data_IF_151126287603
#
_entry.id   IF_151126287603
#
_cell.length_a   1.000
_cell.length_b   1.000
_cell.length_c   1.000
_cell.angle_alpha   90.00
_cell.angle_beta   90.00
_cell.angle_gamma   90.00
#
_symmetry.space_group_name_H-M   'P 1'
#
loop_
_entity.id
_entity.type
_entity.pdbx_description
1 polymer ?
#
# COMPACT_ATOMS: atom_id res chain seq x y z
N UNK A 1 8.56 2.24 6.21
CA UNK A 1 7.70 3.05 5.99
C UNK A 1 7.71 4.55 5.09
N UNK A 2 6.33 4.05 4.14
CA UNK A 2 6.94 4.60 2.83
C UNK A 2 5.53 5.93 2.59
N UNK A 3 6.16 6.93 2.64
CA UNK A 3 4.37 7.79 2.27
C UNK A 3 4.91 8.89 1.72
N UNK A 4 5.85 9.72 1.56
CA UNK A 4 6.24 10.98 1.02
C UNK A 4 6.33 10.45 -0.44
N UNK A 5 7.10 9.12 -0.99
CA UNK A 5 7.38 8.85 -2.40
C UNK A 5 5.52 8.38 -2.82
N UNK A 6 4.84 8.24 -2.30
CA UNK A 6 3.06 7.76 -2.65
C UNK A 6 2.77 9.23 -2.96
N UNK A 7 2.57 10.17 -2.24
CA UNK A 7 2.50 11.71 -2.04
C UNK A 7 2.64 12.16 -3.20
N UNK A 8 3.91 12.45 -3.62
CA UNK A 8 4.83 12.89 -4.44
C UNK A 8 4.15 11.83 -5.82
N UNK A 9 4.09 10.80 -6.01
CA UNK A 9 3.55 10.28 -7.45
C UNK A 9 2.63 10.44 -7.68
N UNK A 10 1.57 10.15 -6.34
CA UNK A 10 -0.13 10.30 -6.87
C UNK A 10 -0.59 12.11 -7.34
N UNK A 11 0.41 13.23 -6.55
CA UNK A 11 0.20 14.92 -6.70
C UNK A 11 0.85 14.58 -8.07
N UNK A 12 2.20 13.88 -8.80
CA UNK A 12 2.61 14.21 -10.20
C UNK A 12 2.04 13.23 -11.45
N UNK A 13 1.25 12.61 -10.73
CA UNK A 13 0.32 11.69 -11.93
C UNK A 13 -1.19 12.78 -11.85
N UNK A 14 -1.93 13.20 -10.99
CA UNK A 14 -2.73 13.94 -10.92
C UNK A 14 -2.38 15.01 -12.46
N UNK A 15 -1.12 15.69 -11.61
CA UNK A 15 -0.93 16.92 -12.49
C UNK A 15 -0.50 16.62 -13.71
N UNK A 16 -0.16 15.73 -14.32
CA UNK A 16 0.29 14.90 -15.09
C UNK A 16 -1.26 15.15 -16.04
N UNK A 17 -2.09 14.65 -15.53
CA UNK A 17 -3.60 14.31 -16.00
C UNK A 17 -4.15 15.73 -16.69
N UNK A 18 -4.13 16.96 -15.38
CA UNK A 18 -4.86 18.09 -15.78
C UNK A 18 -4.26 18.90 -16.88
N UNK A 19 -2.84 18.45 -17.46
CA UNK A 19 -2.02 18.99 -18.07
C UNK A 19 -2.18 18.28 -19.66
N UNK A 20 -2.27 17.01 -19.91
CA UNK A 20 -2.27 16.46 -20.91
C UNK A 20 -4.14 16.20 -21.07
N UNK A 21 -4.84 16.76 -20.41
CA UNK A 21 -6.10 16.32 -20.50
C UNK A 21 -6.97 17.59 -19.89
N UNK A 22 -7.23 18.63 -20.79
CA UNK A 22 -7.55 19.95 -19.82
C UNK A 22 -8.92 20.00 -19.69
N UNK A 23 -9.80 19.27 -20.41
CA UNK A 23 -11.24 19.09 -20.78
C UNK A 23 -11.88 18.00 -19.34
N UNK A 24 -10.77 17.26 -18.87
CA UNK A 24 -11.25 16.70 -17.81
C UNK A 24 -11.33 17.01 -16.80
N UNK A 25 -12.59 16.87 -16.00
CA UNK A 25 -13.23 17.70 -14.65
C UNK A 25 -13.60 16.16 -13.92
N UNK A 26 -13.49 15.07 -14.38
CA UNK A 26 -14.33 13.82 -13.69
C UNK A 26 -13.23 13.47 -12.32
N UNK A 27 -13.78 13.59 -10.99
CA UNK A 27 -12.50 12.98 -10.26
C UNK A 27 -12.15 12.23 -10.21
N UNK A 28 -13.02 10.77 -10.47
CA UNK A 28 -12.74 9.68 -10.64
C UNK A 28 -11.46 9.43 -11.73
N UNK A 29 -11.65 10.45 -12.32
CA UNK A 29 -10.41 9.77 -13.32
C UNK A 29 -8.74 10.48 -12.76
N UNK A 30 -8.73 11.89 -12.35
CA UNK A 30 -7.65 12.08 -11.07
C UNK A 30 -7.40 10.88 -10.23
N UNK A 31 -8.26 10.77 -9.53
CA UNK A 31 -7.95 9.73 -8.45
C UNK A 31 -7.52 7.95 -8.94
N UNK A 32 -7.90 7.68 -10.22
CA UNK A 32 -7.82 6.63 -10.93
C UNK A 32 -6.24 6.50 -11.36
N UNK A 33 -5.94 7.83 -11.95
CA UNK A 33 -4.32 8.14 -12.10
C UNK A 33 -3.28 8.04 -10.89
N UNK A 34 -3.63 8.79 -10.08
CA UNK A 34 -2.99 8.93 -8.56
C UNK A 34 -3.18 7.61 -8.16
N UNK A 35 -4.06 6.25 -7.88
CA UNK A 35 -3.82 5.36 -7.27
C UNK A 35 -3.25 4.09 -8.23
N UNK A 36 -3.54 4.42 -9.48
CA UNK A 36 -2.30 3.76 -10.56
C UNK A 36 -0.82 4.12 -10.60
N UNK A 37 -0.30 5.22 -10.00
CA UNK A 37 0.95 5.59 -9.78
C UNK A 37 1.30 5.27 -8.32
N UNK A 38 0.76 5.23 -7.48
CA UNK A 38 0.87 4.84 -6.42
C UNK A 38 1.15 3.35 -6.04
N UNK A 39 0.39 2.49 -6.86
CA UNK A 39 0.33 0.78 -6.95
C UNK A 39 1.46 0.59 -7.52
N UNK A 40 1.84 1.43 -8.13
CA UNK A 40 3.60 1.28 -9.01
C UNK A 40 4.26 1.15 -7.98
N UNK A 41 4.60 2.17 -7.34
CA UNK A 41 5.36 2.40 -6.11
C UNK A 41 5.24 1.32 -5.30
N UNK A 42 4.26 0.52 -4.66
CA UNK A 42 3.95 -0.03 -4.00
C UNK A 42 4.70 -1.54 -4.29
N UNK A 43 4.63 -1.63 -5.75
CA UNK A 43 5.04 -3.22 -6.30
C UNK A 43 6.10 -2.68 -6.38
N UNK A 44 6.88 -1.74 -6.77
CA UNK A 44 8.44 -1.55 -7.01
C UNK A 44 8.86 -2.31 -5.67
N UNK A 45 8.47 -1.44 -4.60
CA UNK A 45 8.96 -1.71 -2.83
C UNK A 45 8.79 -2.95 -2.57
N UNK A 46 7.58 -3.31 -2.66
CA UNK A 46 7.44 -5.02 -2.25
C UNK A 46 8.64 -6.17 -3.68
N UNK A 47 8.93 -5.88 -4.65
CA UNK A 47 9.60 -6.47 -5.09
C UNK A 47 11.08 -6.65 -4.31
N UNK A 48 11.84 -5.04 -4.16
CA UNK A 48 12.88 -4.88 -3.96
C UNK A 48 12.97 -5.02 -2.48
N UNK A 49 12.09 -5.18 -1.43
CA UNK A 49 12.28 -5.72 -0.26
C UNK A 49 11.95 -6.96 -0.05
N UNK A 50 11.95 -7.96 -1.25
CA UNK A 50 11.67 -9.50 -1.07
C UNK A 50 10.38 -9.88 -0.61
N UNK A 51 9.56 -9.03 -0.60
CA UNK A 51 7.79 -9.16 0.21
C UNK A 51 7.23 -10.35 -1.20
N UNK A 52 7.29 -9.85 -2.39
CA UNK A 52 6.31 -10.41 -3.25
C UNK A 52 6.87 -12.40 -3.25
N UNK A 53 5.33 -12.93 -3.43
CA UNK A 53 5.16 -14.11 -3.33
C UNK A 53 5.00 -14.39 -2.08
N UNK A 54 5.43 -13.51 -1.09
CA UNK A 54 5.62 -14.84 0.57
C UNK A 54 4.43 -14.67 1.64
N UNK A 55 3.30 -13.90 0.49
CA UNK A 55 2.12 -13.76 1.09
C UNK A 55 1.09 -15.25 1.55
N UNK A 56 1.23 -16.64 0.30
CA UNK A 56 0.75 -17.23 0.83
C UNK A 56 1.30 -18.32 1.97
N UNK A 57 2.97 -18.20 2.33
CA UNK A 57 3.73 -18.82 3.20
C UNK A 57 2.84 -18.78 4.13
N UNK A 58 2.13 -17.19 4.99
CA UNK A 58 1.76 -16.78 6.57
C UNK A 58 0.68 -17.60 6.58
N UNK A 59 0.58 -18.06 7.85
CA UNK A 59 -0.74 -18.48 8.14
C UNK A 59 -1.43 -17.35 9.14
N UNK A 60 -2.08 -16.46 9.19
CA UNK A 60 -2.69 -15.79 10.21
C UNK A 60 -3.13 -16.34 11.32
N UNK A 61 -2.42 -15.49 12.30
CA UNK A 61 -3.14 -15.51 13.91
C UNK A 61 -4.02 -14.71 14.18
N UNK A 62 -5.40 -14.84 14.79
CA UNK A 62 -6.15 -14.20 15.46
C UNK A 62 -5.55 -13.65 16.91
N UNK A 63 -5.99 -11.89 17.28
CA UNK A 63 -5.34 -11.40 18.08
C UNK A 63 -5.97 -11.98 19.31
N UNK A 64 -6.58 -12.73 19.29
CA UNK A 64 -7.19 -13.01 20.87
C UNK A 64 -5.98 -15.06 20.90
N UNK A 65 -5.69 -15.25 19.66
CA UNK A 65 -4.36 -16.51 20.00
C UNK A 65 -3.29 -15.96 20.13
N UNK A 66 -3.08 -14.63 19.54
CA UNK A 66 -1.83 -13.99 20.01
C UNK A 66 -1.71 -13.74 21.72
N UNK A 67 -2.91 -12.97 21.91
CA UNK A 67 -2.65 -12.18 23.53
C UNK A 67 -2.68 -13.65 24.09
N UNK A 68 -3.25 -14.54 24.18
CA UNK A 68 -3.15 -16.09 24.85
C UNK A 68 -1.14 -16.23 24.89
N UNK A 69 -0.73 -16.21 23.98
CA UNK A 69 0.76 -16.32 23.73
C UNK A 69 1.57 -15.62 24.54
N UNK A 70 1.26 -14.80 24.67
CA UNK A 70 1.85 -13.72 25.40
C UNK A 70 1.08 -13.65 27.10
N UNK A 71 0.15 -14.79 27.30
CA UNK A 71 0.01 -14.48 28.80
C UNK A 71 1.05 -15.49 29.60
N UNK A 72 1.09 -14.89 30.79
CA UNK A 72 2.00 -15.42 31.84
C UNK A 72 2.14 -16.90 31.96
N UNK A 73 2.77 -17.38 32.06
CA UNK A 73 2.78 -19.00 32.07
C UNK A 73 2.47 -19.30 33.49
N UNK A 74 1.48 -19.91 34.42
CA UNK A 74 1.39 -20.13 35.35
C UNK A 74 2.45 -21.13 36.00
N UNK A 75 3.06 -20.55 36.94
CA UNK A 75 4.42 -21.63 37.77
C UNK A 75 3.53 -22.59 38.49
N UNK A 76 4.38 -23.96 38.05
CA UNK A 76 3.89 -24.88 38.80
C UNK A 76 4.28 -25.32 40.34
#
# INVERSE_FOLDING_TARGET
NIDTDLRLAMSGAIRRLVDTDRKEFDPRKFFKAARDAAAGICRERFEAFGCAGQASRIKPLSLDAIARRYAPRKAA
#
